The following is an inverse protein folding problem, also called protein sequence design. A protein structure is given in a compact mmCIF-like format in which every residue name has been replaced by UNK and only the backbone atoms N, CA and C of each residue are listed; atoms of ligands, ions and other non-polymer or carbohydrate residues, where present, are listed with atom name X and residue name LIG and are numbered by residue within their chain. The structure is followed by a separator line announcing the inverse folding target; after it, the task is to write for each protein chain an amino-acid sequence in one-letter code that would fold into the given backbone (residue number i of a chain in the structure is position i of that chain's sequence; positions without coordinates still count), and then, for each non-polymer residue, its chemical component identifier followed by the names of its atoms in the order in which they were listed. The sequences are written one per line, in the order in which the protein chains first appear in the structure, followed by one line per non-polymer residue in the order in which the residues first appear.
data_IF_043535098053
#
_entry.id   IF_043535098053
#
_cell.length_a   1.000
_cell.length_b   1.000
_cell.length_c   1.000
_cell.angle_alpha   90.00
_cell.angle_beta   90.00
_cell.angle_gamma   90.00
#
_symmetry.space_group_name_H-M   'P 1'
#
loop_
_entity.id
_entity.type
_entity.pdbx_description
1 polymer ?
#
# COMPACT_ATOMS: atom_id res chain seq x y z
N UNK A 1 -4.51 -13.07 13.90
CA UNK A 1 -4.08 -13.05 12.53
C UNK A 1 -4.30 -10.90 12.61
N UNK A 2 -5.64 -10.50 12.61
CA UNK A 2 -5.68 -9.55 12.79
C UNK A 2 -5.09 -8.24 13.81
N UNK A 3 -5.52 -8.47 15.27
CA UNK A 3 -4.39 -8.13 16.50
C UNK A 3 -3.15 -7.95 15.96
N UNK A 4 -2.11 -8.71 15.43
CA UNK A 4 -1.05 -8.95 15.44
C UNK A 4 -0.41 -7.89 14.22
N UNK A 5 -1.24 -7.53 12.85
CA UNK A 5 -1.48 -6.60 11.96
C UNK A 5 -1.83 -5.03 12.66
N UNK A 6 -2.51 -5.05 13.82
CA UNK A 6 -2.77 -3.79 14.17
C UNK A 6 -1.34 -2.86 15.12
N UNK A 7 -0.73 -4.01 15.88
CA UNK A 7 -0.01 -3.74 16.86
C UNK A 7 1.33 -3.74 15.82
N UNK A 8 1.52 -4.30 14.88
CA UNK A 8 2.57 -4.17 13.98
C UNK A 8 2.89 -2.56 13.77
N UNK A 9 1.62 -2.04 12.60
CA UNK A 9 1.67 -0.76 11.90
C UNK A 9 1.17 0.13 13.45
N UNK A 10 0.30 -0.01 14.76
CA UNK A 10 0.77 0.78 15.32
C UNK A 10 2.44 0.99 16.40
N UNK A 11 2.88 0.05 16.59
CA UNK A 11 4.62 0.34 16.17
C UNK A 11 5.29 0.95 15.32
N UNK A 12 5.27 0.45 14.06
CA UNK A 12 5.81 1.63 13.28
C UNK A 12 5.16 2.95 13.15
N UNK A 13 3.83 3.13 12.92
CA UNK A 13 3.32 4.00 12.84
C UNK A 13 3.85 5.32 13.88
N UNK A 14 4.18 4.71 15.29
CA UNK A 14 5.12 5.75 16.60
C UNK A 14 6.31 5.86 16.48
N UNK A 15 7.18 4.81 15.40
CA UNK A 15 8.83 5.37 15.38
C UNK A 15 8.60 6.49 14.03
N UNK A 16 8.01 5.78 12.91
CA UNK A 16 7.71 6.81 11.73
C UNK A 16 7.68 8.15 12.06
N UNK A 17 6.03 8.14 12.83
CA UNK A 17 5.80 9.57 12.99
C UNK A 17 6.58 10.17 13.83
N UNK A 18 6.95 9.67 15.00
CA UNK A 18 7.53 10.27 16.22
C UNK A 18 8.63 11.22 15.60
N UNK A 19 9.20 10.83 14.78
CA UNK A 19 10.66 11.07 13.71
C UNK A 19 10.14 12.62 12.92
N UNK A 20 9.26 12.39 12.09
CA UNK A 20 8.72 13.57 11.66
C UNK A 20 7.95 14.75 11.83
N UNK A 21 7.49 13.80 13.21
CA UNK A 21 6.68 14.94 13.79
C UNK A 21 7.98 15.70 14.91
N UNK A 22 8.65 15.41 15.17
CA UNK A 22 10.30 16.20 15.33
C UNK A 22 10.38 17.21 14.83
N UNK A 23 10.87 16.60 13.54
CA UNK A 23 11.43 17.87 12.71
C UNK A 23 10.22 18.63 11.50
N UNK A 24 9.23 18.77 12.42
CA UNK A 24 7.79 19.72 11.98
C UNK A 24 7.94 19.49 10.53
N UNK A 25 7.91 18.34 9.70
CA UNK A 25 7.79 18.23 8.50
C UNK A 25 6.32 17.83 8.28
N UNK A 26 5.26 18.94 8.25
CA UNK A 26 3.88 18.18 8.41
C UNK A 26 3.50 18.06 7.17
N UNK A 27 3.92 18.20 5.78
CA UNK A 27 3.82 17.91 4.47
C UNK A 27 4.37 16.43 4.35
N UNK A 28 5.36 15.74 4.94
CA UNK A 28 5.73 14.43 4.35
C UNK A 28 5.20 13.29 5.67
N UNK A 29 4.21 13.85 6.93
CA UNK A 29 3.48 13.29 7.82
C UNK A 29 1.97 13.17 6.93
N UNK A 30 1.47 14.06 6.30
CA UNK A 30 0.29 13.87 5.64
C UNK A 30 0.52 12.58 4.38
N UNK A 31 1.70 12.81 3.78
CA UNK A 31 1.83 12.03 2.70
C UNK A 31 1.91 10.21 3.39
N UNK A 32 2.94 10.39 4.58
CA UNK A 32 2.87 9.22 4.95
C UNK A 32 1.80 8.26 5.82
N UNK A 33 0.84 9.37 6.23
CA UNK A 33 -0.16 8.94 6.45
C UNK A 33 -1.23 8.35 5.38
N UNK A 34 -1.30 8.97 4.43
CA UNK A 34 -2.27 8.59 3.24
C UNK A 34 -1.26 7.16 2.90
N UNK A 35 -0.29 7.23 2.75
CA UNK A 35 0.50 5.45 2.92
C UNK A 35 0.21 4.71 3.82
N UNK A 36 -0.05 4.70 5.04
CA UNK A 36 -0.29 4.11 6.11
C UNK A 36 -1.62 3.59 6.13
N UNK A 37 -2.19 4.13 5.88
CA UNK A 37 -3.92 3.57 5.92
C UNK A 37 -4.43 3.03 5.01
N UNK A 38 -3.34 3.46 3.40
CA UNK A 38 -3.82 2.58 2.13
C UNK A 38 -3.06 1.07 2.25
N UNK A 39 -2.04 0.91 3.04
CA UNK A 39 -1.25 -0.32 3.28
C UNK A 39 -1.88 -0.82 4.38
N UNK A 40 -2.62 -0.10 5.22
CA UNK A 40 -2.93 -1.08 6.15
C UNK A 40 -4.29 -1.19 6.03
N UNK A 41 -4.98 -0.47 4.91
CA UNK A 41 -6.55 -1.12 4.35
C UNK A 41 -5.89 -2.65 3.67
N UNK A 42 -5.43 -2.44 2.55
CA UNK A 42 -4.86 -3.60 1.81
C UNK A 42 -4.09 -4.76 2.62
N UNK A 43 -3.70 -4.68 3.90
CA UNK A 43 -3.23 -5.63 4.88
C UNK A 43 -4.39 -6.57 5.05
N UNK A 44 -4.90 -5.21 5.99
CA UNK A 44 -6.73 -5.68 6.72
C UNK A 44 -7.80 -6.69 5.31
N UNK A 45 -7.52 -6.29 4.38
CA UNK A 45 -8.19 -7.06 2.91
C UNK A 45 -7.48 -8.30 3.02
N UNK A 46 -6.54 -8.54 2.88
CA UNK A 46 -5.48 -9.82 2.41
C UNK A 46 -5.55 -10.52 3.97
N UNK A 47 -5.75 -10.42 5.00
CA UNK A 47 -5.95 -11.28 6.14
C UNK A 47 -7.44 -11.67 6.35
N UNK A 48 -8.11 -10.45 5.80
CA UNK A 48 -10.23 -11.26 5.97
C UNK A 48 -10.35 -12.00 4.27
N UNK A 49 -8.85 -12.90 3.71
CA UNK A 49 -9.11 -13.65 2.71
C UNK A 49 -9.25 -12.86 1.51
N UNK A 50 -9.47 -11.32 1.60
CA UNK A 50 -9.51 -10.80 0.02
C UNK A 50 -8.58 -11.06 -1.31
N UNK A 51 -8.23 -11.69 -2.22
CA UNK A 51 -7.06 -11.96 -3.25
C UNK A 51 -7.05 -10.81 -3.87
N UNK A 52 -6.13 -10.29 -3.42
CA UNK A 52 -5.36 -8.75 -4.15
C UNK A 52 -4.98 -9.54 -5.37
N UNK A 53 -5.79 -8.80 -6.80
CA UNK A 53 -5.23 -9.06 -7.98
C UNK A 53 -3.82 -8.84 -8.26
N UNK A 54 -3.04 -9.67 -8.75
CA UNK A 54 -1.60 -8.84 -8.90
C UNK A 54 -1.70 -7.83 -9.18
N UNK A 55 -0.62 -6.63 -8.96
CA UNK A 55 -0.61 -5.71 -9.78
C UNK A 55 0.18 -6.16 -11.62
N UNK A 56 0.77 -6.88 -10.99
CA UNK A 56 1.31 -7.43 -12.72
C UNK A 56 0.43 -7.42 -13.81
N UNK A 57 -0.54 -8.34 -13.13
CA UNK A 57 -1.61 -8.39 -14.41
C UNK A 57 -2.41 -7.10 -14.72
N UNK A 58 -2.84 -5.75 -14.00
CA UNK A 58 -3.05 -4.68 -14.01
C UNK A 58 -2.03 -3.90 -15.37
N UNK A 59 -0.87 -4.18 -14.39
CA UNK A 59 0.23 -3.47 -15.59
C UNK A 59 0.24 -3.98 -17.17
N UNK A 60 0.09 -5.44 -16.88
CA UNK A 60 -0.03 -6.11 -18.17
C UNK A 60 -1.34 -5.60 -18.51
N UNK A 61 -1.99 -5.48 -18.07
CA UNK A 61 -3.57 -4.98 -18.99
C UNK A 61 -3.38 -3.44 -19.54
N UNK A 62 -2.52 -2.83 -18.78
CA UNK A 62 -2.51 -0.96 -19.14
C UNK A 62 -1.52 -1.54 -20.58
N UNK A 63 -0.41 -1.96 -20.09
CA UNK A 63 0.98 -2.12 -21.09
C UNK A 63 0.02 -2.58 -22.81
N UNK A 64 -0.63 -3.63 -22.50
CA UNK A 64 -1.11 -4.37 -23.85
C UNK A 64 -2.16 -4.20 -24.25
N UNK A 65 -2.96 -3.91 -23.44
CA UNK A 65 -4.75 -3.73 -23.81
C UNK A 65 -4.42 -2.20 -24.05
N UNK A 66 -4.18 -1.16 -23.11
CA UNK A 66 -4.57 -0.25 -23.35
C UNK A 66 -3.71 0.95 -24.51
N UNK A 67 -2.02 0.36 -24.07
CA UNK A 67 -1.13 1.07 -24.98
C UNK A 67 -0.69 0.09 -26.03
N UNK A 68 -1.25 -1.10 -26.00
CA UNK A 68 -0.84 -2.04 -27.38
C UNK A 68 0.71 -2.33 -27.00
N UNK A 69 1.21 -2.27 -26.34
CA UNK A 69 2.91 -1.93 -26.70
C UNK A 69 3.36 -3.59 -26.86
N UNK A 70 2.51 -4.50 -26.63
CA UNK A 70 2.97 -5.70 -26.05
C UNK A 70 2.59 -6.70 -27.55
N UNK A 71 3.29 -7.94 -27.49
CA UNK A 71 2.71 -8.93 -28.94
C UNK A 71 1.34 -9.56 -28.69
N UNK A 72 0.86 -9.72 -29.26
CA UNK A 72 -0.83 -10.50 -29.14
C UNK A 72 -0.23 -11.80 -29.00
N UNK A 73 -1.43 -11.86 -27.85
CA UNK A 73 -1.55 -13.25 -26.76
C UNK A 73 -1.66 -14.15 -28.23
N UNK A 74 -1.05 -15.67 -28.56
CA UNK A 74 -1.76 -16.59 -29.43
C UNK A 74 -2.89 -17.08 -28.97
#
# INVERSE_FOLDING_TARGET
MNLLVIIIFGLLALYDFSSLVKKKKWYEVEVLLFFYVFVFTLAMLTVNGVKLPSPAKGAQHLIVDILKIGYPKP
#
